data_IF_459802218202
#
_entry.id   IF_459802218202
#
_cell.length_a   1.000
_cell.length_b   1.000
_cell.length_c   1.000
_cell.angle_alpha   90.00
_cell.angle_beta   90.00
_cell.angle_gamma   90.00
#
_symmetry.space_group_name_H-M   'P 1'
#
loop_
_entity.id
_entity.type
_entity.pdbx_description
1 polymer ?
#
# COMPACT_ATOMS: atom_id res chain seq x y z
N UNK A 1 7.41 -68.95 54.30
CA UNK A 1 6.26 -67.78 54.40
C UNK A 1 6.79 -67.32 53.02
N UNK A 2 5.77 -66.66 51.77
CA UNK A 2 6.14 -66.23 50.39
C UNK A 2 5.99 -65.05 50.46
N UNK A 3 6.01 -63.92 50.36
CA UNK A 3 5.52 -62.43 49.95
C UNK A 3 5.84 -62.10 48.69
N UNK A 4 4.67 -62.63 48.07
CA UNK A 4 4.91 -61.84 46.19
C UNK A 4 5.09 -60.40 46.32
N UNK A 5 5.64 -59.62 45.57
CA UNK A 5 5.78 -58.50 45.30
C UNK A 5 5.02 -58.39 43.84
N UNK A 6 3.70 -57.52 43.88
CA UNK A 6 3.54 -56.68 42.65
C UNK A 6 4.54 -56.03 42.07
N UNK A 7 5.17 -55.81 40.67
CA UNK A 7 5.60 -55.04 40.24
C UNK A 7 3.99 -54.13 39.32
N UNK A 8 4.03 -53.12 39.26
CA UNK A 8 3.69 -51.96 38.91
C UNK A 8 4.43 -51.53 37.26
N UNK A 9 3.83 -52.10 36.35
CA UNK A 9 4.09 -51.21 35.09
C UNK A 9 3.70 -50.19 34.95
N UNK A 10 3.91 -48.89 34.94
CA UNK A 10 3.67 -47.41 34.63
C UNK A 10 4.08 -47.53 33.10
N UNK A 11 2.62 -47.49 32.10
CA UNK A 11 3.10 -47.31 30.38
C UNK A 11 3.15 -45.71 30.34
N UNK A 12 3.75 -44.94 30.23
CA UNK A 12 3.44 -43.71 30.12
C UNK A 12 3.88 -43.28 28.08
N UNK A 13 2.26 -43.16 28.21
CA UNK A 13 2.00 -42.72 26.30
C UNK A 13 2.57 -41.60 26.49
N UNK A 14 3.38 -41.43 25.36
CA UNK A 14 4.02 -40.29 24.82
C UNK A 14 3.11 -39.67 23.66
N UNK A 15 2.34 -38.51 23.79
CA UNK A 15 1.46 -37.83 22.64
C UNK A 15 2.00 -37.16 21.92
N UNK A 16 2.49 -37.73 20.50
CA UNK A 16 3.42 -37.06 19.67
C UNK A 16 2.39 -35.83 19.07
N UNK A 17 2.35 -34.90 19.21
CA UNK A 17 1.50 -33.71 19.18
C UNK A 17 2.44 -33.40 17.25
N UNK A 18 1.64 -33.60 16.22
CA UNK A 18 1.75 -33.33 15.21
C UNK A 18 1.50 -31.80 15.33
N UNK A 19 2.66 -30.37 15.33
CA UNK A 19 2.01 -29.25 14.99
C UNK A 19 2.40 -28.99 13.31
N UNK A 20 1.14 -29.50 12.94
CA UNK A 20 0.98 -28.83 11.57
C UNK A 20 1.47 -27.36 11.44
N UNK A 21 3.03 -27.36 10.93
CA UNK A 21 3.23 -26.04 10.63
C UNK A 21 2.50 -25.60 9.26
N UNK A 22 1.53 -24.38 9.41
CA UNK A 22 1.29 -23.97 8.66
C UNK A 22 3.03 -22.98 7.51
N UNK A 23 3.21 -23.68 6.84
CA UNK A 23 4.16 -22.77 6.02
C UNK A 23 3.32 -21.83 5.19
N UNK A 24 3.90 -20.58 5.36
CA UNK A 24 3.56 -19.07 4.92
C UNK A 24 4.49 -19.46 3.76
N UNK A 25 4.04 -19.07 2.94
CA UNK A 25 4.92 -19.39 1.46
C UNK A 25 5.18 -17.66 1.64
N UNK A 26 6.36 -17.75 1.30
CA UNK A 26 6.98 -16.48 1.07
C UNK A 26 6.19 -16.05 -0.19
N UNK A 27 5.63 -14.75 0.00
CA UNK A 27 5.31 -13.67 -1.12
C UNK A 27 6.65 -13.34 -1.85
N UNK A 28 6.86 -13.59 -2.80
CA UNK A 28 7.86 -13.15 -3.77
C UNK A 28 8.61 -12.04 -3.43
N UNK A 29 9.62 -10.85 -3.83
CA UNK A 29 10.77 -10.40 -3.25
C UNK A 29 9.94 -8.62 -3.46
N UNK A 30 8.23 -8.74 -2.57
CA UNK A 30 7.46 -7.64 -2.52
C UNK A 30 8.29 -6.85 -1.42
N UNK A 31 8.53 -5.54 -1.52
CA UNK A 31 9.30 -4.39 -0.56
C UNK A 31 8.77 -4.94 0.54
N UNK A 32 9.18 -5.90 1.40
CA UNK A 32 8.88 -5.89 3.13
C UNK A 32 9.34 -4.34 3.76
N UNK A 33 7.90 -3.66 4.16
CA UNK A 33 7.98 -2.42 4.44
C UNK A 33 7.66 -1.39 3.54
N UNK A 34 6.85 -2.05 2.25
CA UNK A 34 5.93 -0.53 1.89
C UNK A 34 4.79 -0.55 2.99
N UNK A 35 4.41 0.31 3.32
CA UNK A 35 3.43 -0.31 4.39
C UNK A 35 1.78 0.55 3.89
N UNK A 36 1.76 1.33 3.09
CA UNK A 36 0.53 1.57 2.67
C UNK A 36 0.09 0.43 1.54
N UNK A 37 -1.49 -0.13 1.67
CA UNK A 37 -2.12 -1.03 1.42
C UNK A 37 -2.74 -0.56 -0.38
N UNK A 38 -2.61 -1.32 -0.68
CA UNK A 38 -3.80 -0.47 -2.13
C UNK A 38 -4.82 -1.64 -1.76
N UNK A 39 -5.93 -0.81 -1.59
CA UNK A 39 -7.53 -1.08 -1.81
C UNK A 39 -7.76 -1.37 -2.93
N UNK A 40 -8.87 -2.29 -3.59
CA UNK A 40 -9.58 -2.63 -3.99
C UNK A 40 -11.27 -2.81 -4.17
N UNK A 41 -12.00 -2.35 -2.77
CA UNK A 41 -13.10 -2.10 -2.75
C UNK A 41 -13.70 -1.00 -3.43
N UNK A 42 -14.71 -0.35 -2.58
CA UNK A 42 -15.61 0.42 -2.76
C UNK A 42 -14.40 1.72 -2.20
N UNK A 43 -14.24 3.38 -3.11
CA UNK A 43 -13.95 4.10 -2.04
C UNK A 43 -14.42 4.95 -1.63
N UNK A 44 -14.21 5.25 -0.26
CA UNK A 44 -14.89 6.44 0.70
C UNK A 44 -15.42 6.98 0.12
N UNK A 45 -16.93 7.73 0.66
CA UNK A 45 -18.04 8.57 0.08
C UNK A 45 -17.39 10.09 -0.05
N UNK A 46 -16.01 10.39 1.16
CA UNK A 46 -15.55 11.78 0.35
C UNK A 46 -14.52 11.62 -0.81
N UNK A 47 -14.61 10.60 -1.44
CA UNK A 47 -12.98 10.23 -2.15
C UNK A 47 -14.06 10.05 -3.59
N UNK A 48 -15.27 9.71 -3.51
CA UNK A 48 -16.62 8.75 -4.30
C UNK A 48 -17.05 10.04 -5.33
N UNK A 49 -16.76 11.26 -5.25
CA UNK A 49 -17.46 12.70 -5.23
C UNK A 49 -16.73 12.80 -6.75
N UNK A 50 -17.62 12.39 -7.83
CA UNK A 50 -17.44 12.77 -9.65
C UNK A 50 -17.33 11.53 -10.09
N UNK A 51 -17.62 10.65 -9.37
CA UNK A 51 -17.38 9.44 -9.93
C UNK A 51 -19.35 8.67 -10.16
N UNK A 52 -19.65 8.30 -11.13
CA UNK A 52 -20.79 7.49 -11.23
C UNK A 52 -21.50 6.09 -10.66
N UNK A 53 -21.91 6.11 -10.23
CA UNK A 53 -21.99 4.73 -9.64
C UNK A 53 -21.21 4.43 -8.37
N UNK A 54 -21.38 2.73 -8.28
CA UNK A 54 -20.62 2.29 -7.32
C UNK A 54 -19.21 2.25 -7.51
N UNK A 55 -18.46 3.30 -7.28
CA UNK A 55 -16.73 3.50 -7.51
C UNK A 55 -15.69 2.56 -6.71
N UNK A 56 -15.37 1.57 -8.05
CA UNK A 56 -14.30 0.49 -7.50
C UNK A 56 -12.84 0.95 -8.61
N UNK A 57 -12.37 1.04 -7.64
CA UNK A 57 -10.80 1.30 -8.28
C UNK A 57 -9.60 1.42 -7.07
N UNK A 58 -8.74 0.95 -7.39
CA UNK A 58 -7.59 0.91 -7.24
C UNK A 58 -7.16 2.06 -6.20
N UNK A 59 -6.88 1.63 -5.09
CA UNK A 59 -6.33 3.31 -4.19
C UNK A 59 -5.72 2.93 -3.33
N UNK A 60 -5.18 4.11 -2.54
CA UNK A 60 -4.25 4.10 -1.56
C UNK A 60 -4.71 5.00 -0.50
N UNK A 61 -4.84 4.94 0.69
CA UNK A 61 -5.24 6.44 1.72
C UNK A 61 -3.87 6.41 2.56
N UNK A 62 -4.35 7.78 2.17
CA UNK A 62 -3.37 8.61 3.31
C UNK A 62 -2.91 7.84 4.56
N UNK A 63 -1.93 7.80 5.36
CA UNK A 63 -1.81 7.88 6.23
C UNK A 63 -2.90 8.23 7.92
N UNK A 64 -3.28 9.58 7.72
CA UNK A 64 -3.98 9.94 8.31
C UNK A 64 -5.38 10.02 7.63
N UNK A 65 -5.79 9.80 6.60
CA UNK A 65 -7.27 9.67 5.89
C UNK A 65 -7.51 11.23 5.27
N UNK A 66 -6.02 12.05 5.11
CA UNK A 66 -7.13 13.08 4.76
C UNK A 66 -6.71 13.21 3.00
N UNK A 67 -6.55 12.18 2.18
CA UNK A 67 -5.93 12.09 1.11
C UNK A 67 -6.00 10.94 0.28
N UNK A 68 -6.50 10.46 -0.49
CA UNK A 68 -6.39 9.07 -1.49
C UNK A 68 -5.92 9.36 -2.64
N UNK A 69 -4.79 8.36 -2.86
CA UNK A 69 -4.32 8.40 -4.38
C UNK A 69 -5.20 7.35 -4.93
N UNK A 70 -6.08 7.34 -6.38
CA UNK A 70 -7.11 6.58 -6.96
C UNK A 70 -5.88 6.01 -8.19
N UNK A 71 -5.68 4.79 -8.52
CA UNK A 71 -4.72 4.39 -9.16
C UNK A 71 -5.12 3.94 -10.50
N UNK A 72 -5.15 4.69 -11.85
CA UNK A 72 -6.01 4.32 -13.32
C UNK A 72 -5.26 3.52 -13.65
N UNK A 73 -3.79 3.73 -13.55
CA UNK A 73 -2.42 2.64 -14.05
C UNK A 73 -2.14 1.71 -13.14
N UNK A 74 -2.66 1.21 -12.47
CA UNK A 74 -2.24 -0.26 -11.17
C UNK A 74 -2.09 -1.65 -11.81
N UNK A 75 -1.10 -2.03 -11.89
CA UNK A 75 0.03 -1.46 -10.96
C UNK A 75 0.80 -0.30 -11.21
N UNK A 76 1.16 0.18 -10.35
CA UNK A 76 2.11 1.43 -11.45
C UNK A 76 3.57 0.85 -11.52
N UNK A 77 4.49 1.33 -12.80
CA UNK A 77 5.79 1.17 -13.02
C UNK A 77 6.60 2.11 -13.66
N UNK A 78 7.90 1.89 -13.41
CA UNK A 78 8.72 2.64 -13.67
C UNK A 78 8.88 2.98 -15.55
N UNK A 79 8.46 1.46 -16.35
CA UNK A 79 8.42 1.17 -17.64
C UNK A 79 7.10 0.72 -17.81
N UNK A 80 6.32 1.98 -18.68
CA UNK A 80 5.01 1.28 -18.93
C UNK A 80 5.14 0.67 -21.01
N UNK A 81 5.52 -0.32 -21.32
CA UNK A 81 5.47 -1.04 -22.64
C UNK A 81 3.83 -0.62 -23.50
N UNK A 82 3.04 -0.48 -22.59
CA UNK A 82 1.48 -0.63 -23.12
C UNK A 82 1.06 0.88 -23.52
N UNK A 83 2.31 1.74 -23.66
CA UNK A 83 1.93 3.55 -23.86
C UNK A 83 1.30 4.09 -22.58
N UNK A 84 1.06 3.49 -22.19
CA UNK A 84 -0.67 3.79 -20.71
C UNK A 84 1.26 4.94 -19.52
N UNK A 85 0.20 5.49 -19.04
CA UNK A 85 1.10 6.35 -17.84
C UNK A 85 1.16 5.80 -16.27
N UNK A 86 1.31 6.65 -15.38
CA UNK A 86 1.42 6.39 -14.24
C UNK A 86 -0.10 7.34 -13.74
N UNK A 87 -1.12 7.35 -14.28
CA UNK A 87 -2.23 8.09 -13.68
C UNK A 87 -3.00 7.45 -12.48
N UNK A 88 -2.85 9.06 -11.58
CA UNK A 88 -3.37 8.68 -10.68
C UNK A 88 -4.03 9.82 -10.27
N UNK A 89 -5.70 10.12 -9.65
CA UNK A 89 -5.99 10.94 -9.20
C UNK A 89 -5.93 10.79 -7.88
N UNK A 90 -5.80 12.15 -7.00
CA UNK A 90 -5.54 12.79 -6.08
C UNK A 90 -6.91 12.99 -5.66
N UNK A 91 -7.57 12.93 -4.66
CA UNK A 91 -8.98 13.08 -3.92
C UNK A 91 -8.75 13.55 -2.69
N UNK A 92 -8.51 15.09 -2.24
CA UNK A 92 -8.05 14.99 -0.72
C UNK A 92 -9.67 15.59 0.27
N UNK A 93 -9.77 15.21 1.31
CA UNK A 93 -11.10 15.43 1.99
C UNK A 93 -10.90 16.77 2.75
N UNK A 94 -11.39 17.84 1.69
CA UNK A 94 -11.25 19.21 2.27
C UNK A 94 -12.09 19.90 1.68
N UNK A 95 -12.67 21.49 2.38
CA UNK A 95 -13.89 22.01 2.25
C UNK A 95 -13.41 22.56 0.65
N UNK A 96 -14.07 23.59 -0.27
CA UNK A 96 -13.92 23.88 -1.31
C UNK A 96 -12.95 25.12 -1.26
N UNK A 97 -12.70 25.31 -0.32
CA UNK A 97 -12.00 26.78 -0.76
C UNK A 97 -10.06 26.52 -0.59
N UNK A 98 -9.74 25.11 -0.04
CA UNK A 98 -8.60 24.85 -0.15
C UNK A 98 -7.96 24.16 -1.32
N UNK A 99 -8.71 24.29 -2.71
CA UNK A 99 -8.51 23.16 -3.86
C UNK A 99 -7.49 23.96 -4.47
N UNK A 100 -7.31 25.13 -4.65
CA UNK A 100 -6.46 26.20 -5.54
C UNK A 100 -4.52 25.97 -4.91
N UNK A 101 -4.84 25.59 -3.63
CA UNK A 101 -3.66 25.83 -3.71
C UNK A 101 -2.45 24.04 -4.24
N UNK A 102 -1.30 24.23 -4.67
CA UNK A 102 -0.70 23.09 -5.70
C UNK A 102 -0.79 21.78 -4.56
N UNK A 103 -1.07 20.44 -4.91
CA UNK A 103 -0.12 19.70 -4.50
C UNK A 103 1.40 19.40 -4.71
N UNK A 104 1.60 19.99 -3.62
CA UNK A 104 3.07 19.16 -3.36
C UNK A 104 3.54 17.85 -3.38
N UNK A 105 4.28 16.83 -3.97
CA UNK A 105 4.28 15.56 -3.88
C UNK A 105 6.40 15.83 -3.55
N UNK A 106 6.42 15.26 -2.18
CA UNK A 106 8.43 14.50 -2.04
C UNK A 106 8.04 13.17 -1.93
N UNK A 107 8.74 12.66 -2.72
CA UNK A 107 8.69 11.13 -3.02
C UNK A 107 10.32 10.68 -2.72
N UNK A 108 10.42 9.62 -1.65
CA UNK A 108 11.08 9.33 -1.23
C UNK A 108 11.68 7.89 -1.86
N UNK A 109 12.65 7.45 -2.60
CA UNK A 109 12.51 5.69 -2.74
C UNK A 109 13.62 5.33 -1.79
N UNK A 110 13.04 4.35 -0.39
CA UNK A 110 13.28 3.15 0.30
C UNK A 110 14.17 2.55 0.47
N UNK A 111 15.24 3.13 1.32
CA UNK A 111 16.48 2.53 1.33
C UNK A 111 17.78 3.17 0.64
N UNK A 112 17.19 4.36 0.07
CA UNK A 112 17.83 5.35 -0.63
C UNK A 112 18.00 6.48 -0.34
N UNK A 113 18.98 7.71 -0.89
CA UNK A 113 18.95 9.06 -0.56
C UNK A 113 18.07 9.73 -1.89
N UNK A 114 17.72 8.50 -2.70
CA UNK A 114 16.64 9.55 -4.12
C UNK A 114 15.33 9.53 -3.61
N UNK A 115 15.06 11.27 -3.87
CA UNK A 115 14.56 12.33 -3.72
C UNK A 115 13.91 12.90 -4.81
N UNK A 116 12.55 12.89 -5.44
CA UNK A 116 12.35 13.63 -6.18
C UNK A 116 11.14 14.53 -5.78
N UNK A 117 10.85 15.96 -6.33
CA UNK A 117 9.65 16.34 -5.97
C UNK A 117 8.65 16.71 -7.35
N UNK A 118 7.40 16.17 -7.15
CA UNK A 118 6.41 16.78 -7.89
C UNK A 118 5.08 17.51 -7.85
N UNK A 119 4.93 18.11 -8.65
CA UNK A 119 3.72 19.14 -7.81
C UNK A 119 2.49 18.76 -9.07
N UNK A 120 1.20 18.63 -8.62
CA UNK A 120 0.23 19.11 -9.36
C UNK A 120 -0.53 20.43 -8.94
N UNK A 121 -0.03 21.13 -10.34
CA UNK A 121 -1.40 22.51 -9.99
C UNK A 121 -2.57 22.39 -9.97
N UNK A 122 -3.29 23.75 -9.12
CA UNK A 122 -4.50 23.42 -9.12
C UNK A 122 -5.22 22.49 -7.54
N UNK A 123 -4.00 22.04 -6.95
CA UNK A 123 -3.91 21.40 -6.06
C UNK A 123 -4.41 19.79 -6.63
N UNK A 124 -4.84 18.82 -5.71
CA UNK A 124 -5.49 17.30 -5.57
C UNK A 124 -6.15 17.12 -6.41
N UNK A 125 -5.59 16.44 -7.82
CA UNK A 125 -6.59 16.62 -8.49
C UNK A 125 -6.17 15.04 -9.67
N UNK A 126 -6.23 15.16 -10.95
CA UNK A 126 -5.95 14.51 -11.91
C UNK A 126 -4.33 14.54 -12.32
N UNK A 127 -3.51 13.73 -12.07
CA UNK A 127 -2.15 13.85 -12.65
C UNK A 127 -1.18 12.53 -13.30
N UNK A 128 0.07 12.69 -13.96
CA UNK A 128 0.93 11.93 -14.03
C UNK A 128 2.42 12.00 -13.25
N UNK A 129 2.82 10.91 -12.72
CA UNK A 129 2.80 10.21 -11.44
C UNK A 129 4.22 9.41 -11.83
N UNK A 130 5.32 9.70 -12.86
CA UNK A 130 6.25 8.73 -13.46
C UNK A 130 7.16 9.14 -11.67
N UNK A 131 7.74 7.98 -11.66
CA UNK A 131 9.41 7.99 -11.14
C UNK A 131 9.99 6.97 -11.41
N UNK A 132 11.54 7.81 -10.98
CA UNK A 132 12.46 7.10 -11.58
C UNK A 132 13.24 6.10 -11.95
N UNK A 133 12.66 5.35 -10.74
CA UNK A 133 12.93 3.55 -10.29
C UNK A 133 11.75 2.86 -10.23
N UNK A 134 11.91 1.89 -9.95
CA UNK A 134 11.15 1.04 -9.51
C UNK A 134 11.60 0.85 -7.86
N UNK A 135 10.81 0.09 -6.67
CA UNK A 135 10.64 0.09 -5.40
C UNK A 135 9.61 0.56 -4.57
N UNK A 136 9.64 1.01 -3.48
CA UNK A 136 9.21 1.37 -2.62
C UNK A 136 9.20 2.72 -2.53
N UNK A 137 8.38 4.09 -2.55
CA UNK A 137 8.69 5.49 -2.37
C UNK A 137 7.31 5.61 -1.32
N UNK A 138 8.32 6.34 -0.35
CA UNK A 138 7.15 7.01 0.75
C UNK A 138 7.25 8.62 0.32
N UNK A 139 5.53 8.69 -0.20
CA UNK A 139 5.27 10.27 -0.06
C UNK A 139 5.07 10.84 0.55
N UNK A 140 5.71 12.45 1.37
CA UNK A 140 4.89 13.15 1.93
C UNK A 140 4.62 14.25 1.24
N UNK A 141 2.92 14.41 1.06
CA UNK A 141 1.80 15.30 0.39
C UNK A 141 1.96 16.18 1.16
N UNK A 142 1.84 17.52 0.33
CA UNK A 142 1.36 18.85 1.32
C UNK A 142 0.44 19.89 0.61
N UNK A 143 -0.57 20.01 0.79
CA UNK A 143 -1.71 20.82 0.20
C UNK A 143 -2.46 22.12 0.97
N UNK A 144 -2.45 23.65 0.32
CA UNK A 144 -3.86 24.20 1.47
C UNK A 144 -3.16 24.00 2.98
N UNK A 145 -2.24 23.85 3.37
CA UNK A 145 -1.90 24.00 4.74
C UNK A 145 -1.85 22.41 5.55
N UNK A 146 -2.44 21.22 4.51
CA UNK A 146 -2.39 20.09 5.16
C UNK A 146 -1.06 19.54 4.66
N UNK A 147 -0.98 18.08 5.17
CA UNK A 147 -0.08 17.17 5.11
C UNK A 147 -0.42 15.83 5.34
N UNK A 148 -0.18 14.96 4.79
CA UNK A 148 -0.68 13.03 4.31
C UNK A 148 0.53 12.82 4.38
N UNK A 149 0.89 11.57 4.61
CA UNK A 149 1.80 10.44 4.10
C UNK A 149 1.46 9.49 3.31
N UNK A 150 1.82 8.56 2.51
CA UNK A 150 1.62 7.27 1.52
C UNK A 150 2.88 6.42 1.29
N UNK A 151 2.73 5.35 1.37
CA UNK A 151 3.86 4.62 0.75
C UNK A 151 3.05 4.15 -0.88
N UNK A 152 3.88 4.20 -1.99
CA UNK A 152 3.46 3.63 -2.99
C UNK A 152 4.31 2.88 -3.64
N UNK A 153 4.21 1.81 -4.35
CA UNK A 153 5.05 0.55 -5.11
C UNK A 153 5.07 0.92 -6.42
N UNK A 154 6.35 1.07 -7.18
CA UNK A 154 6.48 1.03 -8.62
C UNK A 154 7.29 -0.22 -9.16
N UNK A 155 6.53 -0.95 -9.71
CA UNK A 155 7.39 -1.86 -10.41
C UNK A 155 8.20 -1.84 -11.27
N UNK A 156 9.09 -2.56 -11.75
CA UNK A 156 9.89 -2.13 -12.81
C UNK A 156 9.76 -2.14 -14.44
N UNK A 157 8.72 -2.81 -14.81
CA UNK A 157 7.92 -2.95 -15.68
C UNK A 157 6.86 -3.54 -16.09
N UNK A 158 5.66 -2.97 -16.65
CA UNK A 158 4.65 -3.37 -16.86
C UNK A 158 4.53 -4.06 -18.60
N UNK A 159 4.05 -5.00 -18.97
CA UNK A 159 3.93 -5.56 -20.14
C UNK A 159 2.86 -4.22 -20.90
#
# INVERSE_FOLDING_TARGET
MGSRGRVLLASVVLLAGCTTGQSATPDGPGATGCGSRVETGALPDWADAGFSGDARAPHVLGAKGDIAAVLFGHPLAQVRQDGSSNKILWVARTSTDALSAPLTITATLDGTDTRVIREVAGGPGPSIIDLPRAGCWRLELRWAGRTDTMDLVYAERMP
#
